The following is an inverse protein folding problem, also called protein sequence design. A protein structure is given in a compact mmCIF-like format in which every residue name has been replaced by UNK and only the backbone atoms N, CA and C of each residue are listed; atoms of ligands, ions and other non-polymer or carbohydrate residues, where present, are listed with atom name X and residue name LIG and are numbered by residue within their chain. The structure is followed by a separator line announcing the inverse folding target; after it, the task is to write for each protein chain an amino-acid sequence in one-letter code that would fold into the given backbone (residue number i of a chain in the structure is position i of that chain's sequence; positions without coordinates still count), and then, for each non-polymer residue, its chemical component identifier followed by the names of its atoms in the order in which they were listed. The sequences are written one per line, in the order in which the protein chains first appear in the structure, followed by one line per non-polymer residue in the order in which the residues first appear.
data_IF_070842126554
#
_entry.id   IF_070842126554
#
_cell.length_a   1.000
_cell.length_b   1.000
_cell.length_c   1.000
_cell.angle_alpha   90.00
_cell.angle_beta   90.00
_cell.angle_gamma   90.00
#
_symmetry.space_group_name_H-M   'P 1'
#
loop_
_entity.id
_entity.type
_entity.pdbx_description
1 polymer ?
#
# COMPACT_ATOMS: atom_id res chain seq x y z
N UNK A 1 -8.84 -19.07 12.55
CA UNK A 1 -9.36 -17.98 11.98
C UNK A 1 -8.27 -16.64 13.02
N UNK A 2 -7.89 -15.63 12.01
CA UNK A 2 -6.69 -15.09 12.59
C UNK A 2 -7.06 -13.24 13.52
N UNK A 3 -6.90 -13.70 14.68
CA UNK A 3 -7.84 -12.51 15.88
C UNK A 3 -6.91 -11.29 15.32
N UNK A 4 -7.46 -9.95 15.02
CA UNK A 4 -6.87 -8.87 14.50
C UNK A 4 -7.46 -7.67 15.43
N UNK A 5 -6.56 -6.74 15.76
CA UNK A 5 -6.51 -5.52 16.32
C UNK A 5 -6.50 -4.43 15.52
N UNK A 6 -7.60 -3.45 15.40
CA UNK A 6 -7.25 -2.15 14.71
C UNK A 6 -6.90 -1.24 15.47
N UNK A 7 -5.95 -0.25 15.76
CA UNK A 7 -5.85 1.29 15.97
C UNK A 7 -5.52 1.82 15.37
N UNK A 8 -6.63 3.04 15.53
CA UNK A 8 -6.93 4.08 14.88
C UNK A 8 -7.92 3.88 13.92
N UNK A 9 -8.87 2.73 14.45
CA UNK A 9 -10.24 2.70 13.61
C UNK A 9 -11.32 3.37 13.39
N UNK A 10 -11.29 4.45 13.12
CA UNK A 10 -11.88 5.73 13.18
C UNK A 10 -11.43 6.46 11.69
N UNK A 11 -10.70 5.90 11.23
CA UNK A 11 -9.90 6.59 9.89
C UNK A 11 -10.58 6.47 8.60
N UNK A 12 -10.52 7.06 7.80
CA UNK A 12 -11.54 6.12 6.19
C UNK A 12 -10.40 4.82 5.68
N UNK A 13 -9.49 5.29 5.78
CA UNK A 13 -8.34 3.85 5.62
C UNK A 13 -9.24 2.23 6.76
N UNK A 14 -8.81 3.04 7.90
CA UNK A 14 -9.45 1.59 8.73
C UNK A 14 -10.85 1.05 8.50
N UNK A 15 -11.50 2.00 7.74
CA UNK A 15 -13.45 1.88 7.47
C UNK A 15 -13.26 1.15 6.16
N UNK A 16 -12.21 1.43 5.39
CA UNK A 16 -12.00 0.10 4.21
C UNK A 16 -11.48 -1.06 4.64
N UNK A 17 -10.31 -0.90 5.66
CA UNK A 17 -10.20 -2.38 6.06
C UNK A 17 -10.93 -3.05 6.78
N UNK A 18 -11.63 -2.76 7.55
CA UNK A 18 -13.00 -3.36 8.33
C UNK A 18 -13.71 -3.68 6.99
N UNK A 19 -14.03 -3.30 6.11
CA UNK A 19 -14.67 -3.44 5.24
C UNK A 19 -14.20 -4.74 3.97
N UNK A 20 -12.66 -5.01 4.02
CA UNK A 20 -11.88 -5.83 3.30
C UNK A 20 -11.85 -6.95 4.46
N UNK A 21 -11.99 -6.89 5.86
CA UNK A 21 -11.68 -7.83 6.80
C UNK A 21 -12.93 -8.71 7.29
N UNK A 22 -14.21 -7.98 7.23
CA UNK A 22 -15.66 -8.25 6.89
C UNK A 22 -15.89 -9.40 6.08
N UNK A 23 -15.09 -9.61 5.01
CA UNK A 23 -15.30 -10.77 4.06
C UNK A 23 -14.47 -11.32 4.02
N UNK A 24 -13.43 -11.62 4.33
CA UNK A 24 -11.90 -12.30 4.34
C UNK A 24 -12.35 -13.68 5.17
N UNK A 25 -12.26 -14.79 4.77
CA UNK A 25 -12.83 -15.81 4.88
C UNK A 25 -11.60 -16.55 6.78
N UNK A 26 -10.40 -16.17 7.01
CA UNK A 26 -9.53 -16.46 8.02
C UNK A 26 -9.37 -15.52 8.59
N UNK A 27 -9.88 -14.36 8.43
CA UNK A 27 -9.65 -13.22 10.01
C UNK A 27 -10.94 -12.90 10.66
N UNK A 28 -10.44 -12.69 12.06
CA UNK A 28 -11.49 -12.38 13.07
C UNK A 28 -11.04 -10.62 13.27
N UNK A 29 -11.92 -9.66 13.11
CA UNK A 29 -11.71 -8.37 13.86
C UNK A 29 -12.07 -8.81 15.31
N UNK A 30 -11.34 -8.55 16.24
CA UNK A 30 -11.42 -8.66 17.89
C UNK A 30 -11.64 -7.28 18.59
N UNK A 31 -11.28 -6.28 18.57
CA UNK A 31 -11.26 -5.14 18.60
C UNK A 31 -10.71 -3.92 17.69
N UNK A 32 -11.53 -2.55 17.95
CA UNK A 32 -11.47 -1.76 17.51
C UNK A 32 -11.02 -0.18 17.94
N UNK A 33 -9.80 0.25 17.79
CA UNK A 33 -9.43 1.16 19.08
C UNK A 33 -9.63 2.18 18.21
N UNK A 34 -10.39 3.62 19.01
CA UNK A 34 -10.18 5.12 18.37
C UNK A 34 -10.71 5.74 20.21
N UNK A 35 -10.15 6.88 19.84
CA UNK A 35 -9.77 7.65 20.83
C UNK A 35 -11.50 8.35 20.87
N UNK A 36 -11.92 8.80 22.30
CA UNK A 36 -13.07 9.87 22.35
C UNK A 36 -14.29 8.46 21.31
N UNK A 37 -14.37 7.55 21.33
CA UNK A 37 -15.55 7.13 20.52
C UNK A 37 -15.97 5.55 21.19
N UNK A 38 -15.46 5.58 22.68
CA UNK A 38 -16.11 4.31 23.88
C UNK A 38 -17.27 4.08 23.26
N UNK A 39 -17.29 2.86 23.11
CA UNK A 39 -18.40 2.21 23.15
C UNK A 39 -19.76 2.41 22.30
N UNK A 40 -18.99 3.63 20.74
CA UNK A 40 -19.96 3.78 20.13
C UNK A 40 -20.07 2.71 19.21
N UNK A 41 -21.00 2.25 18.25
CA UNK A 41 -20.77 1.24 17.10
C UNK A 41 -19.45 1.25 16.03
N UNK A 42 -18.89 1.05 15.58
CA UNK A 42 -18.27 1.33 14.10
C UNK A 42 -19.26 1.88 13.25
N UNK A 43 -20.17 1.12 13.46
CA UNK A 43 -20.76 1.78 11.52
C UNK A 43 -21.30 3.28 12.12
N UNK A 44 -21.57 3.74 13.25
CA UNK A 44 -21.95 5.15 13.38
C UNK A 44 -20.59 6.32 12.82
N UNK A 45 -19.01 5.76 12.84
CA UNK A 45 -18.61 5.97 11.80
C UNK A 45 -18.18 5.81 10.55
N UNK A 46 -18.56 4.33 10.63
CA UNK A 46 -18.11 3.62 8.51
C UNK A 46 -19.88 3.00 8.13
N UNK A 47 -20.66 4.41 7.91
CA UNK A 47 -22.18 4.15 7.82
C UNK A 47 -22.34 2.45 6.30
N UNK A 48 -21.07 2.90 5.70
CA UNK A 48 -20.81 1.86 5.04
C UNK A 48 -21.05 0.02 5.17
N UNK A 49 -20.50 0.31 6.53
CA UNK A 49 -20.65 -1.23 7.56
C UNK A 49 -21.97 -1.03 8.15
N UNK A 50 -23.06 -0.63 8.00
CA UNK A 50 -24.19 -1.36 8.37
C UNK A 50 -24.79 -2.54 8.10
N UNK A 51 -25.03 -3.23 9.10
CA UNK A 51 -25.56 -5.21 8.74
C UNK A 51 -24.20 -5.86 8.78
N UNK A 52 -22.96 -5.39 8.81
CA UNK A 52 -22.03 -5.83 8.66
C UNK A 52 -21.24 -6.53 9.98
N UNK A 53 -21.31 -5.32 11.03
CA UNK A 53 -20.60 -5.84 12.29
C UNK A 53 -21.21 -4.99 13.31
N UNK A 54 -21.09 -5.52 14.33
CA UNK A 54 -22.13 -4.83 15.88
C UNK A 54 -20.78 -4.74 16.47
N UNK A 55 -19.35 -4.43 16.18
CA UNK A 55 -18.08 -4.21 16.83
C UNK A 55 -18.90 -2.37 17.32
N UNK A 56 -18.45 -2.62 18.61
CA UNK A 56 -17.76 -1.24 19.31
C UNK A 56 -16.48 -0.58 19.47
N UNK A 57 -15.71 0.51 19.40
CA UNK A 57 -14.97 1.29 19.54
C UNK A 57 -14.60 0.86 20.98
N UNK A 58 -13.37 1.03 21.45
CA UNK A 58 -12.68 0.85 22.70
C UNK A 58 -11.78 1.91 22.64
N UNK A 59 -11.33 2.84 23.67
CA UNK A 59 -10.07 3.74 23.65
C UNK A 59 -8.57 3.15 24.06
N UNK A 60 -8.97 1.72 24.91
CA UNK A 60 -7.75 0.52 25.61
C UNK A 60 -8.26 -0.45 24.92
N UNK A 61 -7.61 -0.90 23.77
CA UNK A 61 -7.69 -2.57 23.37
C UNK A 61 -6.92 -3.73 24.61
N UNK A 62 -7.69 -4.21 24.80
CA UNK A 62 -7.64 -5.48 25.68
C UNK A 62 -7.86 -6.96 25.00
N UNK A 63 -7.88 -7.07 23.89
CA UNK A 63 -8.32 -8.69 23.45
C UNK A 63 -7.61 -9.90 24.28
N UNK A 64 -8.44 -10.64 24.52
CA UNK A 64 -8.08 -11.85 25.11
C UNK A 64 -6.97 -12.50 24.10
N UNK A 65 -7.48 -12.56 22.97
CA UNK A 65 -5.94 -12.91 22.01
C UNK A 65 -5.86 -12.08 20.83
N UNK A 66 -4.28 -12.23 20.62
CA UNK A 66 -3.94 -11.19 19.18
C UNK A 66 -3.36 -11.75 18.44
N UNK A 67 -3.53 -12.07 17.12
CA UNK A 67 -2.13 -12.47 16.24
C UNK A 67 -1.87 -11.47 15.36
N UNK A 68 -2.13 -10.10 15.12
CA UNK A 68 -2.19 -9.17 14.24
C UNK A 68 -2.94 -7.85 14.87
N UNK A 69 -1.83 -7.31 14.72
CA UNK A 69 -2.31 -5.97 15.36
C UNK A 69 -2.00 -5.05 14.01
N UNK A 70 -2.88 -4.39 13.41
CA UNK A 70 -3.05 -3.10 12.11
C UNK A 70 -3.33 -1.52 13.03
N UNK A 71 -2.21 -1.28 12.70
CA UNK A 71 -1.64 0.49 13.26
C UNK A 71 -2.54 1.60 12.34
N UNK A 72 -3.19 1.77 12.35
CA UNK A 72 -4.00 3.18 11.28
C UNK A 72 -4.28 4.54 11.64
N UNK A 73 -3.92 4.44 12.66
CA UNK A 73 -3.53 5.77 13.55
C UNK A 73 -2.79 6.84 12.59
N UNK A 74 -3.21 7.97 12.74
CA UNK A 74 -2.23 8.90 12.13
C UNK A 74 -0.71 9.15 12.64
N UNK A 75 -0.95 9.24 13.86
CA UNK A 75 1.11 9.26 14.17
C UNK A 75 1.67 8.20 15.09
N UNK A 76 0.84 6.80 14.96
CA UNK A 76 0.77 5.79 14.87
C UNK A 76 0.58 5.42 16.57
N UNK A 77 0.96 4.54 17.27
CA UNK A 77 0.45 4.25 18.55
C UNK A 77 1.26 3.71 19.23
N UNK A 78 2.96 4.09 19.35
CA UNK A 78 3.65 3.24 19.54
C UNK A 78 3.54 3.03 21.56
N UNK A 79 2.74 3.48 22.33
CA UNK A 79 2.65 3.10 23.40
C UNK A 79 1.57 2.14 23.64
N UNK A 80 0.72 1.82 22.59
CA UNK A 80 -0.26 0.35 22.79
C UNK A 80 0.39 -0.51 21.43
N UNK A 81 1.10 -0.35 20.91
CA UNK A 81 2.27 -1.50 20.12
C UNK A 81 2.73 -2.18 21.29
N UNK A 82 3.75 -0.99 21.85
CA UNK A 82 4.77 -1.84 23.08
C UNK A 82 4.00 -2.85 23.82
N UNK A 83 2.67 -2.20 24.65
CA UNK A 83 1.84 -3.38 25.22
C UNK A 83 1.32 -4.40 25.00
N UNK A 84 0.85 -4.14 23.52
CA UNK A 84 0.40 -5.50 22.55
C UNK A 84 1.57 -6.39 22.63
N UNK A 85 2.86 -6.15 21.94
CA UNK A 85 4.01 -6.66 21.70
C UNK A 85 4.66 -7.97 22.49
N UNK A 86 4.25 -6.73 24.24
CA UNK A 86 4.56 -7.57 25.95
C UNK A 86 3.67 -8.41 25.62
N UNK A 87 2.47 -8.25 25.56
CA UNK A 87 1.70 -9.27 26.22
C UNK A 87 0.99 -10.20 25.28
N UNK A 88 1.15 -10.07 23.78
CA UNK A 88 1.08 -11.26 22.56
C UNK A 88 2.56 -11.08 22.09
N UNK A 89 3.70 -11.93 22.65
CA UNK A 89 4.91 -12.21 21.59
C UNK A 89 4.98 -12.52 20.20
N UNK A 90 3.69 -13.58 19.78
CA UNK A 90 3.86 -14.28 18.70
C UNK A 90 2.85 -12.80 17.67
N UNK A 91 2.51 -12.43 18.40
CA UNK A 91 1.40 -11.56 17.58
C UNK A 91 2.86 -10.35 16.26
N UNK A 92 1.90 -10.12 15.84
CA UNK A 92 2.46 -9.35 14.19
C UNK A 92 1.86 -8.21 14.08
N UNK A 93 2.80 -7.04 13.43
CA UNK A 93 2.39 -5.75 13.41
C UNK A 93 2.57 -5.01 12.09
N UNK A 94 1.35 -4.75 12.01
CA UNK A 94 1.45 -4.06 10.52
C UNK A 94 0.90 -2.09 10.87
N UNK A 95 1.78 -1.88 10.39
CA UNK A 95 1.52 -0.28 10.29
C UNK A 95 1.56 0.62 9.13
N UNK A 96 1.02 1.72 8.51
CA UNK A 96 1.03 2.08 7.81
C UNK A 96 1.83 3.59 8.05
N UNK A 97 2.56 3.39 6.93
CA UNK A 97 3.72 4.25 7.49
C UNK A 97 3.40 5.74 6.37
N UNK A 98 3.14 6.36 6.60
CA UNK A 98 2.86 7.91 6.39
C UNK A 98 4.12 8.64 6.45
N UNK A 99 4.75 8.90 7.18
CA UNK A 99 6.28 9.44 6.93
C UNK A 99 7.53 8.97 7.27
N UNK A 100 7.78 7.68 8.12
CA UNK A 100 8.90 6.80 8.08
C UNK A 100 8.91 5.60 8.98
N UNK A 101 9.14 4.64 8.69
CA UNK A 101 9.27 3.46 10.20
C UNK A 101 9.90 4.02 11.70
N UNK A 102 8.97 3.66 12.38
CA UNK A 102 9.43 3.82 13.74
C UNK A 102 10.78 3.89 14.47
N UNK A 103 11.69 4.86 15.29
CA UNK A 103 12.50 4.83 15.38
C UNK A 103 12.31 4.06 16.86
N UNK A 104 11.70 2.81 17.01
CA UNK A 104 11.24 2.07 18.19
C UNK A 104 12.34 0.70 18.91
N UNK A 105 12.73 0.88 17.74
CA UNK A 105 14.13 -0.76 18.02
C UNK A 105 13.85 -1.69 17.51
N UNK A 106 12.54 -1.81 16.82
CA UNK A 106 11.84 -2.97 16.22
C UNK A 106 12.79 -3.22 14.52
N UNK A 107 12.39 -3.83 14.29
CA UNK A 107 12.40 -4.76 12.89
C UNK A 107 12.06 -4.60 11.69
N UNK A 108 11.81 -3.33 11.63
CA UNK A 108 10.36 -3.12 10.29
C UNK A 108 10.82 -3.22 9.13
N UNK A 109 10.11 -4.44 8.37
CA UNK A 109 9.97 -4.93 7.16
C UNK A 109 9.51 -3.59 6.74
N UNK A 110 10.17 -3.26 5.18
CA UNK A 110 9.44 -2.32 4.38
C UNK A 110 8.38 -3.08 3.61
N UNK A 111 7.10 -3.18 3.38
CA UNK A 111 5.74 -3.57 3.43
C UNK A 111 5.38 -3.83 1.99
N UNK A 112 6.46 -3.77 0.88
CA UNK A 112 6.14 -3.67 -0.55
C UNK A 112 6.31 -4.89 -0.91
N UNK A 113 4.97 -5.77 -1.06
CA UNK A 113 5.33 -7.65 -1.27
C UNK A 113 6.22 -7.70 -2.77
N UNK A 114 6.20 -6.98 -3.91
CA UNK A 114 6.86 -6.91 -5.14
C UNK A 114 8.25 -6.84 -4.72
N UNK A 115 8.45 -5.82 -3.39
CA UNK A 115 9.99 -5.89 -3.19
C UNK A 115 10.58 -6.69 -2.24
N UNK A 116 9.66 -7.14 -1.19
CA UNK A 116 10.15 -7.70 -0.29
C UNK A 116 9.65 -8.66 0.44
N UNK A 117 8.79 -9.80 -0.61
CA UNK A 117 7.99 -10.57 -0.41
C UNK A 117 8.64 -11.97 0.88
N UNK A 118 9.66 -11.92 0.02
CA UNK A 118 10.44 -13.40 0.90
C UNK A 118 10.86 -12.81 2.18
N UNK A 119 10.76 -11.46 2.53
CA UNK A 119 11.17 -11.31 4.40
C UNK A 119 9.84 -11.46 4.77
N UNK A 120 8.97 -10.64 4.01
CA UNK A 120 7.40 -11.29 4.78
C UNK A 120 6.70 -12.50 5.06
N UNK A 121 7.50 -13.27 3.90
CA UNK A 121 6.92 -14.60 4.52
C UNK A 121 7.53 -15.47 5.27
N UNK A 122 9.19 -15.00 5.64
CA UNK A 122 10.11 -15.73 6.23
C UNK A 122 10.20 -15.33 7.51
N UNK A 123 9.10 -14.96 8.29
CA UNK A 123 8.53 -14.41 9.67
C UNK A 123 8.99 -13.28 10.03
N UNK A 124 8.65 -12.11 9.29
CA UNK A 124 8.69 -10.84 9.39
C UNK A 124 7.57 -11.04 10.86
N UNK A 125 8.04 -9.95 11.94
CA UNK A 125 6.97 -9.53 12.74
C UNK A 125 6.75 -8.05 13.09
N UNK A 126 7.60 -7.27 12.25
CA UNK A 126 6.75 -5.95 12.19
C UNK A 126 7.00 -5.51 10.42
N UNK A 127 5.89 -5.21 10.13
CA UNK A 127 5.70 -4.31 8.59
C UNK A 127 5.09 -2.93 8.53
N UNK A 128 5.67 -2.05 7.80
CA UNK A 128 5.15 -0.77 7.55
C UNK A 128 4.87 -0.75 6.02
N UNK A 129 3.61 -0.48 6.01
CA UNK A 129 3.01 -0.54 4.80
C UNK A 129 3.55 1.03 3.93
N UNK A 130 3.67 1.07 2.65
CA UNK A 130 4.54 2.28 2.16
C UNK A 130 3.50 3.17 2.02
N UNK A 131 3.73 4.65 1.61
CA UNK A 131 2.35 5.33 1.35
C UNK A 131 2.30 5.12 0.06
N UNK A 132 0.66 5.22 -0.65
CA UNK A 132 0.75 4.74 -1.73
C UNK A 132 1.09 5.31 -2.87
N UNK A 133 1.89 7.13 -3.28
CA UNK A 133 2.16 7.06 -4.21
C UNK A 133 3.80 6.74 -3.96
N UNK A 134 4.58 6.30 -3.19
CA UNK A 134 5.79 5.47 -2.92
C UNK A 134 5.38 4.12 -3.78
N UNK A 135 4.61 3.74 -3.12
CA UNK A 135 4.14 1.76 -3.77
C UNK A 135 3.82 2.01 -5.33
N UNK A 136 3.60 2.77 -6.24
CA UNK A 136 2.89 2.98 -7.12
C UNK A 136 3.97 3.04 -8.32
N UNK A 137 4.94 4.31 -7.63
CA UNK A 137 6.33 4.77 -8.27
C UNK A 137 7.19 3.57 -8.19
N UNK A 138 7.51 2.48 -6.92
CA UNK A 138 8.59 1.83 -6.77
C UNK A 138 7.91 0.76 -7.50
N UNK A 139 6.66 0.34 -7.70
CA UNK A 139 6.14 -0.71 -8.95
C UNK A 139 6.90 -0.38 -9.91
N UNK A 140 6.54 1.28 -10.62
CA UNK A 140 6.60 1.11 -11.86
C UNK A 140 8.21 1.03 -12.22
N UNK A 141 9.24 1.51 -11.04
CA UNK A 141 10.80 1.76 -11.47
C UNK A 141 11.29 0.65 -10.89
N UNK A 142 11.21 -0.43 -9.55
CA UNK A 142 11.72 -1.19 -9.57
C UNK A 142 12.60 -2.02 -10.19
N UNK A 143 11.51 -2.55 -11.44
CA UNK A 143 12.47 -3.68 -12.80
C UNK A 143 12.91 -2.97 -13.20
N UNK A 144 13.40 -1.34 -13.03
CA UNK A 144 14.35 -0.70 -14.15
C UNK A 144 15.19 -0.50 -13.53
N UNK A 145 15.76 -0.53 -12.28
CA UNK A 145 16.28 -0.08 -11.30
C UNK A 145 17.33 -1.35 -10.79
N UNK A 146 16.84 -2.89 -11.01
CA UNK A 146 17.11 -3.92 -10.86
C UNK A 146 17.94 -4.09 -11.91
N UNK A 147 17.59 -3.75 -13.51
CA UNK A 147 18.25 -4.04 -14.55
C UNK A 147 19.52 -2.80 -14.52
N UNK A 148 19.63 -2.02 -14.02
CA UNK A 148 20.56 -0.79 -13.80
C UNK A 148 20.51 0.17 -14.92
N UNK A 149 18.70 0.86 -15.34
CA UNK A 149 18.22 1.50 -15.93
C UNK A 149 18.09 2.66 -15.62
N UNK A 150 18.62 2.89 -14.22
CA UNK A 150 17.84 4.50 -14.09
C UNK A 150 19.26 5.25 -13.76
N UNK A 151 19.61 6.04 -14.18
CA UNK A 151 20.95 6.65 -14.65
C UNK A 151 20.73 8.60 -14.98
N UNK A 152 19.27 8.83 -14.67
CA UNK A 152 18.96 10.31 -14.29
C UNK A 152 17.92 10.76 -12.96
N UNK A 153 17.84 12.00 -13.07
CA UNK A 153 16.77 12.56 -12.19
C UNK A 153 16.07 12.23 -12.86
N UNK A 154 14.65 11.83 -12.02
CA UNK A 154 13.21 11.22 -12.26
C UNK A 154 12.42 12.51 -11.68
N UNK A 155 11.30 12.49 -12.56
CA UNK A 155 9.70 13.37 -11.90
C UNK A 155 8.91 12.86 -11.89
N UNK A 156 8.36 12.95 -11.39
CA UNK A 156 7.01 11.99 -11.25
C UNK A 156 5.65 12.77 -11.04
N UNK A 157 5.01 12.67 -12.30
CA UNK A 157 3.53 13.71 -11.91
C UNK A 157 2.31 12.84 -11.71
N UNK A 158 2.22 12.83 -10.75
CA UNK A 158 0.93 12.20 -10.09
C UNK A 158 -0.59 13.07 -10.02
N UNK A 159 -1.30 12.87 -10.57
CA UNK A 159 -2.58 13.07 -10.85
C UNK A 159 -3.55 12.54 -9.42
N UNK A 160 -4.09 13.51 -8.71
CA UNK A 160 -4.62 12.19 -7.16
C UNK A 160 -5.67 13.32 -6.55
N UNK A 161 -6.75 12.71 -5.62
CA UNK A 161 -7.87 13.63 -5.36
C UNK A 161 -7.27 14.83 -4.61
N UNK A 162 -8.12 15.86 -3.86
CA UNK A 162 -7.45 16.65 -3.23
C UNK A 162 -7.15 15.90 -1.82
N UNK A 163 -7.79 15.29 -1.06
CA UNK A 163 -7.92 14.86 0.14
C UNK A 163 -6.42 13.72 0.17
N UNK A 164 -6.86 12.96 -0.38
CA UNK A 164 -5.12 12.16 -0.85
C UNK A 164 -3.99 12.65 -0.78
N UNK A 165 -3.78 14.09 -1.44
CA UNK A 165 -2.66 14.94 -1.88
C UNK A 165 -2.56 15.90 -0.59
N UNK A 166 -3.67 16.05 0.64
CA UNK A 166 -3.41 16.79 1.96
C UNK A 166 -2.93 16.09 2.53
N UNK A 167 -3.36 14.71 2.84
CA UNK A 167 -2.46 14.06 3.84
C UNK A 167 -1.47 13.22 3.60
N UNK A 168 -0.47 13.69 2.36
CA UNK A 168 1.05 13.07 1.94
C UNK A 168 1.63 14.29 2.30
N UNK A 169 2.88 13.69 2.79
CA UNK A 169 4.78 14.73 2.60
C UNK A 169 4.83 14.32 1.74
N UNK A 170 4.92 15.33 0.69
CA UNK A 170 5.46 14.82 -0.42
C UNK A 170 6.93 14.39 -0.26
N UNK A 171 7.83 15.57 -0.02
CA UNK A 171 9.28 15.16 0.73
C UNK A 171 9.62 14.05 1.64
N UNK A 172 8.60 13.31 2.38
CA UNK A 172 8.86 12.41 2.83
C UNK A 172 8.70 10.97 1.89
N UNK A 173 7.53 11.20 0.54
CA UNK A 173 7.55 10.34 -0.35
C UNK A 173 8.78 10.48 -1.37
N UNK A 174 9.26 11.57 -1.36
CA UNK A 174 10.77 11.50 -2.18
C UNK A 174 11.49 10.80 -1.26
N UNK A 175 12.14 11.03 -0.21
CA UNK A 175 13.14 10.67 0.26
C UNK A 175 12.58 8.69 0.28
N UNK A 176 11.76 8.24 0.51
CA UNK A 176 11.06 6.94 0.41
C UNK A 176 11.87 6.22 -0.99
N UNK A 177 10.54 6.66 -1.68
CA UNK A 177 11.13 6.06 -3.18
C UNK A 177 12.55 6.36 -3.57
N UNK A 178 13.51 7.71 -3.14
CA UNK A 178 14.75 7.51 -3.59
C UNK A 178 15.95 6.49 -2.78
N UNK A 179 15.34 6.31 -1.29
CA UNK A 179 15.73 5.33 -0.54
C UNK A 179 15.59 3.69 -0.98
N UNK A 180 14.73 3.87 -1.47
CA UNK A 180 14.32 2.18 -1.76
C UNK A 180 15.15 1.68 -3.98
N UNK A 181 14.96 3.16 -4.27
CA UNK A 181 15.87 2.94 -5.84
C UNK A 181 17.08 2.65 -5.32
N UNK A 182 17.80 3.65 -4.24
CA UNK A 182 19.34 3.42 -4.25
C UNK A 182 19.99 2.21 -3.45
N UNK A 183 18.71 1.63 -2.99
CA UNK A 183 18.94 -0.10 -1.90
C UNK A 183 18.75 -1.07 -3.68
N UNK A 184 18.17 -1.01 -4.73
CA UNK A 184 18.00 -1.54 -5.77
C UNK A 184 18.82 -1.60 -6.56
N UNK A 185 19.49 -0.37 -6.34
CA UNK A 185 20.32 0.01 -7.73
C UNK A 185 21.29 1.16 -6.84
N UNK A 186 22.47 0.55 -6.33
CA UNK A 186 23.64 1.45 -5.91
C UNK A 186 24.12 2.38 -6.61
N UNK A 187 24.32 2.70 -7.70
CA UNK A 187 24.53 3.44 -8.55
C UNK A 187 23.69 4.67 -8.75
N UNK A 188 22.82 3.88 -8.59
CA UNK A 188 21.56 5.55 -8.91
C UNK A 188 22.01 6.91 -7.78
N UNK A 189 22.27 8.18 -8.83
CA UNK A 189 22.10 9.23 -7.96
C UNK A 189 21.33 10.27 -8.22
N UNK A 190 19.93 9.70 -9.19
CA UNK A 190 19.80 10.87 -9.36
C UNK A 190 18.69 11.18 -8.43
N UNK A 191 18.05 12.34 -8.75
CA UNK A 191 17.06 13.22 -7.25
C UNK A 191 15.31 12.22 -7.81
N UNK A 192 15.54 12.07 -6.85
CA UNK A 192 13.46 11.87 -7.26
C UNK A 192 12.54 13.45 -6.49
N UNK A 193 11.75 13.93 -7.66
CA UNK A 193 10.86 14.86 -7.54
C UNK A 193 9.48 14.13 -7.78
N UNK A 194 8.30 14.60 -7.05
CA UNK A 194 7.06 14.59 -7.16
C UNK A 194 6.23 15.82 -7.32
N UNK A 195 5.85 15.49 -8.38
CA UNK A 195 4.53 17.01 -8.76
C UNK A 195 3.17 16.48 -8.40
N UNK A 196 2.41 17.20 -7.98
CA UNK A 196 1.49 16.85 -7.84
C UNK A 196 0.26 17.63 -8.36
N UNK A 197 -1.15 17.02 -8.92
CA UNK A 197 -2.02 17.64 -9.60
C UNK A 197 -3.24 17.01 -9.36
N UNK A 198 -4.40 17.68 -9.01
CA UNK A 198 -5.71 17.35 -9.25
C UNK A 198 -6.64 16.64 -9.72
N UNK A 199 -7.20 15.27 -9.78
CA UNK A 199 -7.75 14.36 -10.20
C UNK A 199 -9.50 14.92 -9.86
N UNK A 200 -10.46 14.36 -10.87
CA UNK A 200 -11.45 14.20 -10.74
C UNK A 200 -12.12 13.09 -10.08
N UNK A 201 -11.22 12.19 -9.98
CA UNK A 201 -11.54 10.85 -9.09
C UNK A 201 -11.83 11.08 -7.51
N UNK A 202 -12.36 9.93 -6.59
CA UNK A 202 -12.53 10.14 -5.70
C UNK A 202 -11.23 9.17 -4.58
N UNK A 203 -10.80 8.47 -5.34
CA UNK A 203 -9.80 7.46 -4.57
C UNK A 203 -8.59 6.64 -5.18
N UNK A 204 -8.61 7.20 -6.66
CA UNK A 204 -7.41 6.48 -7.09
C UNK A 204 -6.54 7.63 -8.06
N UNK A 205 -5.87 7.40 -8.03
CA UNK A 205 -4.16 8.42 -8.98
C UNK A 205 -3.81 7.39 -9.66
N UNK A 206 -3.33 8.39 -10.75
CA UNK A 206 -2.38 8.28 -11.88
C UNK A 206 -1.22 8.94 -11.33
N UNK A 207 -0.21 8.12 -12.48
CA UNK A 207 1.40 8.68 -12.08
C UNK A 207 1.89 8.93 -13.38
N UNK A 208 2.53 9.56 -13.95
CA UNK A 208 3.28 9.64 -15.77
C UNK A 208 5.01 10.19 -15.13
N UNK A 209 5.53 9.41 -15.83
CA UNK A 209 6.72 9.59 -15.99
C UNK A 209 7.47 9.27 -17.60
N UNK A 210 8.62 9.87 -18.04
CA UNK A 210 9.46 9.76 -19.09
C UNK A 210 10.92 9.69 -18.70
N UNK A 211 11.48 8.49 -19.12
CA UNK A 211 12.81 8.11 -18.84
C UNK A 211 13.72 7.81 -19.96
N UNK A 212 14.56 8.53 -19.97
CA UNK A 212 16.03 7.95 -20.99
C UNK A 212 15.78 6.36 -21.59
N UNK A 213 15.54 5.97 -22.63
CA UNK A 213 15.45 4.54 -22.57
C UNK A 213 16.03 3.87 -23.57
N UNK A 214 17.00 3.23 -24.45
CA UNK A 214 17.39 3.10 -25.59
C UNK A 214 16.67 1.40 -25.75
N UNK A 215 16.26 0.65 -24.77
CA UNK A 215 15.69 -0.79 -24.93
C UNK A 215 14.69 -0.23 -25.92
N UNK A 216 14.29 -1.77 -25.92
CA UNK A 216 12.97 -2.18 -27.68
C UNK A 216 11.62 -2.46 -25.96
N UNK A 217 10.74 -2.24 -26.20
CA UNK A 217 9.29 -2.39 -25.52
C UNK A 217 9.37 -3.97 -25.62
N UNK A 218 9.73 -5.03 -26.55
CA UNK A 218 10.13 -6.28 -25.95
C UNK A 218 11.00 -6.29 -25.11
N UNK A 219 12.19 -5.36 -25.08
CA UNK A 219 13.22 -5.42 -23.85
C UNK A 219 12.61 -5.43 -22.37
N UNK A 220 11.76 -4.49 -22.76
CA UNK A 220 11.24 -3.87 -21.35
C UNK A 220 10.22 -4.96 -20.85
N UNK A 221 8.79 -5.29 -21.32
CA UNK A 221 8.46 -6.38 -21.01
C UNK A 221 9.11 -7.45 -20.72
N UNK A 222 10.10 -7.81 -21.03
CA UNK A 222 10.87 -8.83 -20.79
C UNK A 222 11.19 -9.04 -19.10
N UNK A 223 11.46 -7.60 -18.67
CA UNK A 223 12.08 -6.68 -17.46
C UNK A 223 10.73 -6.63 -16.41
N UNK A 224 9.83 -6.53 -16.96
CA UNK A 224 8.69 -6.33 -16.17
C UNK A 224 8.36 -7.43 -15.89
N UNK A 225 8.48 -8.77 -17.15
CA UNK A 225 7.90 -10.24 -16.55
C UNK A 225 8.37 -10.83 -14.81
N UNK A 226 8.95 -10.13 -14.36
CA UNK A 226 9.10 -10.14 -12.81
C UNK A 226 8.32 -10.24 -12.01
N UNK A 227 6.89 -9.61 -12.90
CA UNK A 227 5.84 -9.57 -12.02
C UNK A 227 4.90 -10.38 -12.26
N UNK A 228 5.13 -11.30 -12.94
CA UNK A 228 4.45 -12.48 -13.78
C UNK A 228 3.95 -13.59 -12.34
N UNK A 229 4.38 -13.64 -11.65
CA UNK A 229 4.19 -14.48 -10.11
C UNK A 229 3.68 -13.61 -9.27
N UNK A 230 3.19 -12.51 -9.54
CA UNK A 230 2.42 -11.32 -8.47
C UNK A 230 1.48 -10.92 -8.90
N UNK A 231 0.20 -10.40 -8.01
CA UNK A 231 -0.90 -11.13 -8.07
C UNK A 231 -1.54 -9.86 -7.92
N UNK A 232 -0.38 -8.51 -7.81
CA UNK A 232 -1.55 -6.90 -7.40
C UNK A 232 -0.41 -6.23 -8.52
N UNK A 233 0.77 -5.95 -9.42
CA UNK A 233 1.40 -5.59 -10.32
C UNK A 233 1.48 -6.12 -11.86
N UNK A 234 0.80 -5.37 -12.59
CA UNK A 234 0.07 -5.79 -14.13
C UNK A 234 0.75 -4.75 -14.67
N UNK A 235 1.60 -5.31 -15.78
CA UNK A 235 2.51 -4.54 -16.58
C UNK A 235 1.69 -4.71 -18.00
N UNK A 236 1.35 -3.87 -18.51
CA UNK A 236 0.56 -3.76 -19.86
C UNK A 236 1.22 -2.70 -21.00
N UNK A 237 0.54 -2.77 -22.12
CA UNK A 237 1.08 -1.86 -23.14
C UNK A 237 -0.11 -1.25 -23.76
N UNK A 238 -1.40 -1.25 -23.30
CA UNK A 238 -2.74 -0.42 -23.22
C UNK A 238 -2.73 0.35 -22.04
N UNK A 239 -2.90 1.87 -22.19
CA UNK A 239 -3.48 3.10 -20.87
C UNK A 239 -4.56 2.40 -20.39
N UNK A 240 -4.79 2.76 -19.12
CA UNK A 240 -5.81 2.01 -17.90
C UNK A 240 -5.94 3.26 -16.98
N UNK A 241 -7.06 3.43 -17.08
CA UNK A 241 -7.91 4.73 -16.19
C UNK A 241 -7.55 4.40 -14.89
N UNK A 242 -7.43 5.41 -14.20
CA UNK A 242 -7.51 5.45 -13.18
C UNK A 242 -8.79 4.84 -12.19
N UNK A 243 -10.21 4.95 -12.92
CA UNK A 243 -11.33 4.33 -12.48
C UNK A 243 -11.17 3.20 -12.54
N UNK A 244 -10.24 2.03 -13.76
CA UNK A 244 -10.52 0.90 -13.85
C UNK A 244 -9.66 0.26 -12.86
N UNK A 245 -9.53 0.47 -11.98
CA UNK A 245 -8.44 0.21 -10.91
C UNK A 245 -9.08 0.19 -9.42
N UNK A 246 -10.05 1.11 -9.53
CA UNK A 246 -10.81 1.27 -8.12
C UNK A 246 -11.35 0.70 -7.35
N UNK A 247 -11.64 0.25 -5.86
CA UNK A 247 -11.54 -0.75 -5.42
C UNK A 247 -10.88 -1.87 -5.31
N UNK A 248 -9.54 -1.80 -6.12
CA UNK A 248 -8.76 -3.12 -5.87
C UNK A 248 -7.41 -2.41 -5.28
N UNK A 249 -7.00 -3.82 -4.37
CA UNK A 249 -5.07 -3.29 -4.47
C UNK A 249 -4.06 -3.50 -5.92
N UNK A 250 -4.57 -3.56 -6.62
CA UNK A 250 -3.84 -3.29 -8.46
C UNK A 250 -3.52 -2.39 -8.92
N UNK A 251 -1.63 -2.17 -8.90
CA UNK A 251 -1.54 -1.36 -9.34
C UNK A 251 -1.18 -1.82 -11.30
N UNK A 252 -1.53 -0.65 -12.21
CA UNK A 252 -1.22 -1.39 -13.55
C UNK A 252 -0.54 -0.36 -14.52
N UNK A 253 0.36 -0.58 -14.93
CA UNK A 253 2.00 0.18 -15.45
C UNK A 253 1.69 -0.18 -16.74
N UNK A 254 1.23 0.55 -17.21
CA UNK A 254 1.41 0.70 -19.12
C UNK A 254 2.94 1.40 -19.28
N UNK A 255 3.38 0.84 -20.31
CA UNK A 255 4.51 1.17 -20.80
C UNK A 255 4.39 1.55 -22.62
N UNK A 256 4.67 2.48 -23.10
CA UNK A 256 5.08 2.87 -24.10
C UNK A 256 6.37 3.36 -24.46
N UNK A 257 6.44 3.58 -26.41
CA UNK A 257 7.77 4.27 -26.67
C UNK A 257 7.58 5.41 -27.61
N UNK A 258 7.38 6.51 -27.26
CA UNK A 258 6.35 7.51 -28.07
C UNK A 258 7.71 7.75 -28.99
N UNK A 259 9.42 7.63 -28.78
CA UNK A 259 10.16 7.40 -29.54
C UNK A 259 11.34 6.51 -29.20
N UNK A 260 12.53 6.46 -30.16
CA UNK A 260 13.44 4.96 -29.76
C UNK A 260 14.03 5.57 -28.27
N UNK A 261 14.33 6.43 -27.74
CA UNK A 261 15.00 7.15 -26.79
C UNK A 261 14.23 7.53 -25.73
N UNK A 262 13.41 7.08 -25.85
CA UNK A 262 12.15 7.41 -24.39
C UNK A 262 11.35 6.46 -24.36
N UNK A 263 11.17 5.64 -22.87
CA UNK A 263 10.38 5.28 -21.96
C UNK A 263 9.38 6.21 -21.65
N UNK A 264 7.96 5.96 -21.58
CA UNK A 264 6.71 6.77 -21.03
C UNK A 264 6.37 5.65 -20.27
N UNK A 265 5.62 5.92 -19.24
CA UNK A 265 5.37 4.88 -17.93
C UNK A 265 4.50 5.48 -17.31
N UNK A 266 3.00 5.36 -17.48
CA UNK A 266 1.93 5.36 -16.73
C UNK A 266 1.91 4.43 -15.82
N UNK A 267 1.40 4.66 -14.35
CA UNK A 267 0.82 3.62 -13.39
C UNK A 267 -0.49 4.47 -12.62
N UNK A 268 -1.68 3.50 -12.64
CA UNK A 268 -2.68 3.86 -12.03
C UNK A 268 -2.92 2.68 -10.86
N UNK A 269 -3.67 3.29 -9.43
CA UNK A 269 -3.91 2.41 -8.32
C UNK A 269 -5.10 3.24 -7.67
N UNK A 270 -5.83 2.70 -6.80
CA UNK A 270 -6.35 2.99 -5.32
C UNK A 270 -5.84 3.68 -4.09
N UNK A 271 -5.64 4.72 -4.34
CA UNK A 271 -4.83 5.43 -2.92
C UNK A 271 -5.63 4.65 -1.44
N UNK A 272 -6.75 4.24 -1.18
CA UNK A 272 -7.10 3.58 -0.36
C UNK A 272 -7.04 1.91 0.17
N UNK A 273 -6.92 1.55 -1.18
CA UNK A 273 -6.56 0.07 -1.64
C UNK A 273 -4.94 -0.12 -1.51
N UNK A 274 -3.98 -0.08 -2.33
CA UNK A 274 -2.54 0.25 -2.68
C UNK A 274 -2.39 1.34 -1.60
N UNK A 275 -0.88 0.80 -0.75
CA UNK A 275 -0.41 1.72 0.06
C UNK A 275 -1.10 2.41 1.45
N UNK A 276 -2.05 1.15 1.75
CA UNK A 276 -3.05 1.57 2.81
C UNK A 276 -3.86 -0.03 2.87
N UNK A 277 -5.58 -0.29 3.13
CA UNK A 277 -6.26 -1.27 3.62
C UNK A 277 -5.85 -2.49 2.54
N UNK A 278 -6.17 -2.66 1.37
CA UNK A 278 -5.09 -3.67 0.60
C UNK A 278 -4.14 -4.01 0.71
N UNK A 279 -3.39 -3.21 0.61
CA UNK A 279 -1.88 -3.59 0.89
C UNK A 279 -1.34 -3.94 2.17
N UNK A 280 -1.96 -3.49 3.61
CA UNK A 280 -2.08 -3.98 4.46
C UNK A 280 -2.69 -5.42 4.85
N UNK A 281 -3.71 -5.80 3.74
CA UNK A 281 -4.39 -7.28 4.36
C UNK A 281 -2.99 -8.20 3.34
N UNK A 282 -2.84 -7.75 1.73
CA UNK A 282 -1.49 -8.35 1.15
C UNK A 282 -0.55 -8.69 2.22
N UNK A 283 0.54 -7.75 2.82
CA UNK A 283 0.83 -8.11 3.55
C UNK A 283 0.61 -9.04 4.96
N UNK A 284 -0.54 -9.12 5.50
CA UNK A 284 -1.00 -9.84 6.71
C UNK A 284 -1.25 -11.26 6.31
N UNK A 285 -1.89 -11.49 4.63
CA UNK A 285 -1.80 -12.72 4.41
C UNK A 285 -0.56 -13.61 3.92
N UNK A 286 0.72 -12.81 3.84
CA UNK A 286 1.71 -13.29 3.66
C UNK A 286 2.63 -13.44 4.68
N UNK A 287 2.52 -12.38 6.02
CA UNK A 287 3.13 -12.78 7.51
C UNK A 287 2.69 -14.28 7.91
N UNK A 288 1.12 -14.16 7.49
CA UNK A 288 0.43 -15.34 8.29
C UNK A 288 0.39 -16.75 7.53
N UNK A 289 1.00 -16.94 6.47
CA UNK A 289 1.07 -17.73 5.27
C UNK A 289 0.07 -18.45 4.79
N UNK A 290 -0.82 -17.22 4.53
CA UNK A 290 -2.11 -17.50 3.86
C UNK A 290 -1.52 -17.29 2.61
N UNK A 291 -2.99 -17.08 1.35
CA UNK A 291 -2.67 -17.40 -0.27
C UNK A 291 -2.51 -15.81 0.01
N UNK A 292 -1.72 -14.74 -0.86
CA UNK A 292 -1.87 -13.10 -1.05
C UNK A 292 -2.77 -12.47 -1.30
N UNK A 293 -3.97 -13.29 -2.37
CA UNK A 293 -5.05 -12.89 -2.96
C UNK A 293 -6.45 -13.19 -2.01
N UNK A 294 -6.29 -13.94 -0.89
CA UNK A 294 -7.36 -14.25 -0.15
C UNK A 294 -8.16 -13.20 0.76
N UNK A 295 -9.26 -12.91 0.45
CA UNK A 295 -9.81 -11.66 1.05
C UNK A 295 -9.97 -10.36 0.21
N UNK A 296 -8.75 -10.91 -0.67
CA UNK A 296 -8.65 -9.31 -2.03
C UNK A 296 -8.79 -9.64 -3.55
N UNK A 297 -9.53 -10.22 -3.83
CA UNK A 297 -9.80 -11.19 -5.36
C UNK A 297 -11.19 -9.92 -5.18
N UNK A 298 -11.11 -8.69 -5.38
CA UNK A 298 -12.08 -7.51 -5.31
C UNK A 298 -11.84 -7.36 -7.11
N UNK A 299 -13.05 -6.50 -7.37
CA UNK A 299 -12.96 -6.25 -8.53
C UNK A 299 -13.07 -4.64 -8.39
N UNK A 300 -13.30 -4.52 -9.62
CA UNK A 300 -12.99 -2.63 -9.86
C UNK A 300 -14.37 -2.35 -9.85
N UNK A 301 -15.10 -1.55 -9.04
CA UNK A 301 -15.91 -1.01 -9.17
C UNK A 301 -16.83 0.20 -10.12
N UNK A 302 -15.87 0.71 -10.53
CA UNK A 302 -16.02 1.82 -11.78
C UNK A 302 -15.47 0.91 -13.07
N UNK A 303 -16.46 1.37 -13.75
CA UNK A 303 -16.04 0.68 -15.27
C UNK A 303 -16.63 1.74 -16.11
N UNK A 304 -15.75 2.10 -16.82
CA UNK A 304 -16.46 3.09 -18.15
C UNK A 304 -16.01 2.33 -19.17
N UNK A 305 -17.00 1.88 -20.16
CA UNK A 305 -16.77 1.69 -21.30
C UNK A 305 -16.07 2.30 -22.26
N UNK A 306 -15.26 1.94 -23.24
CA UNK A 306 -14.18 2.03 -23.97
C UNK A 306 -14.13 2.94 -24.88
#
# INVERSE_FOLDING_TARGET
MIRTVILGADTPDAGELVRIISMHPDIELVCAQAYGKEGRALTSQHHGLIGETELTFTTVPAPAKCDVVLDFSEHGEPAIVSRLASAFPEARFIRLDRCQAPDDGNDWVYGLPEINRKALVRGARFAAVPNSFASMALVALYPLALNLLLNSDITLDIEAPQDIIDETDIRAIEREITRELELAQTSFKGNVTVRTSLSNTRRTASLHLDLPCSLSLDELLRIYGMYDDHHFAFPVMMPVGPSEVAGTDKCVISLSKPDPDTLHIDASADCRMRGAAGEAVHILNLMCGLHERTGLALKAIDFHPI
#
